data_IF_768311414376
#
_entry.id   IF_768311414376
#
_cell.length_a   1.000
_cell.length_b   1.000
_cell.length_c   1.000
_cell.angle_alpha   90.00
_cell.angle_beta   90.00
_cell.angle_gamma   90.00
#
_symmetry.space_group_name_H-M   'P 1'
#
loop_
_entity.id
_entity.type
_entity.pdbx_description
1 polymer ?
#
# COMPACT_ATOMS: atom_id res chain seq x y z
N UNK A 1 -9.53 1.70 20.44
CA UNK A 1 -10.22 0.99 18.80
C UNK A 1 -9.31 0.28 18.09
N UNK A 2 -9.56 -0.67 18.32
CA UNK A 2 -8.34 -1.79 17.67
C UNK A 2 -8.75 -1.53 15.74
N UNK A 3 -7.52 -2.14 15.07
CA UNK A 3 -7.33 -1.98 13.81
C UNK A 3 -8.29 -2.87 13.15
N UNK A 4 -8.93 -3.47 13.34
CA UNK A 4 -10.65 -4.59 13.16
C UNK A 4 -11.57 -3.58 13.07
N UNK A 5 -11.73 -2.42 13.93
CA UNK A 5 -12.99 -1.82 14.16
C UNK A 5 -12.71 -0.36 12.90
N UNK A 6 -11.40 -0.05 12.74
CA UNK A 6 -10.92 1.14 11.85
C UNK A 6 -10.78 0.47 10.16
N UNK A 7 -10.63 -1.23 10.11
CA UNK A 7 -10.48 -1.55 8.80
C UNK A 7 -12.04 -1.74 8.65
N UNK A 8 -13.11 -2.19 9.60
CA UNK A 8 -14.85 -2.08 9.39
C UNK A 8 -14.89 -0.59 8.57
N UNK A 9 -14.76 0.32 9.48
CA UNK A 9 -15.26 1.73 9.03
C UNK A 9 -14.79 1.85 7.63
N UNK A 10 -13.38 1.43 7.24
CA UNK A 10 -12.66 1.77 6.20
C UNK A 10 -13.67 0.90 4.60
N UNK A 11 -13.72 -0.09 5.11
CA UNK A 11 -14.47 -1.19 4.22
C UNK A 11 -16.04 -0.58 3.77
N UNK A 12 -16.60 -0.09 4.67
CA UNK A 12 -17.77 0.67 4.38
C UNK A 12 -17.36 2.08 3.46
N UNK A 13 -16.62 2.89 3.77
CA UNK A 13 -16.08 4.02 3.22
C UNK A 13 -15.90 4.01 1.63
N UNK A 14 -14.96 2.82 1.68
CA UNK A 14 -14.24 2.25 0.07
C UNK A 14 -15.98 1.96 -0.85
N UNK A 15 -16.68 1.11 -0.49
CA UNK A 15 -17.91 1.02 -1.21
C UNK A 15 -18.50 2.53 -1.63
N UNK A 16 -18.31 3.50 -0.45
CA UNK A 16 -19.09 4.98 -0.83
C UNK A 16 -18.13 5.47 -1.71
N UNK A 17 -16.84 5.33 -1.97
CA UNK A 17 -15.69 6.03 -2.59
C UNK A 17 -15.27 5.42 -3.83
N UNK A 18 -15.86 4.46 -4.17
CA UNK A 18 -15.43 3.95 -5.55
C UNK A 18 -16.42 3.49 -6.29
N UNK A 19 -16.42 4.39 -7.48
CA UNK A 19 -17.46 4.51 -8.65
C UNK A 19 -18.20 3.01 -9.48
N UNK A 20 -19.14 2.81 -10.18
CA UNK A 20 -18.69 1.87 -11.06
C UNK A 20 -18.05 2.24 -12.71
N UNK A 21 -17.10 1.46 -12.53
CA UNK A 21 -15.93 1.36 -13.93
C UNK A 21 -14.33 1.45 -13.52
N UNK A 22 -14.43 2.17 -12.04
CA UNK A 22 -12.89 2.30 -11.57
C UNK A 22 -12.08 1.45 -11.75
N UNK A 23 -10.96 1.53 -11.90
CA UNK A 23 -9.73 0.86 -11.75
C UNK A 23 -8.55 1.01 -10.21
N UNK A 24 -9.15 -0.22 -9.74
CA UNK A 24 -9.11 0.20 -8.32
C UNK A 24 -7.27 -0.18 -8.02
N UNK A 25 -6.12 0.57 -7.42
CA UNK A 25 -5.39 -0.41 -6.80
C UNK A 25 -5.15 -0.66 -5.81
N UNK A 26 -4.52 -1.74 -5.08
CA UNK A 26 -4.36 -2.50 -3.90
C UNK A 26 -3.02 -2.62 -3.19
N UNK A 27 -3.26 -1.72 -2.25
CA UNK A 27 -1.45 -2.42 -1.56
C UNK A 27 -1.41 -3.83 -0.96
N UNK A 28 -0.64 -3.81 0.66
CA UNK A 28 -0.49 -4.59 1.36
C UNK A 28 -0.63 -4.64 2.55
N UNK A 29 -0.64 -5.37 3.00
CA UNK A 29 -0.31 -5.86 4.84
C UNK A 29 -1.78 -6.03 5.85
N UNK A 30 -1.61 -6.13 6.71
CA UNK A 30 -2.70 -6.83 7.77
C UNK A 30 -3.95 -5.75 8.13
N UNK A 31 -3.72 -3.99 7.62
CA UNK A 31 -4.47 -3.52 7.84
C UNK A 31 -5.49 -3.85 6.03
N UNK A 32 -4.83 -4.59 5.06
CA UNK A 32 -5.80 -4.37 3.56
C UNK A 32 -6.29 -5.33 3.90
N UNK A 33 -5.86 -6.68 4.08
CA UNK A 33 -6.30 -7.84 4.65
C UNK A 33 -7.79 -7.72 5.77
N UNK A 34 -7.38 -6.81 6.76
CA UNK A 34 -8.54 -6.76 7.21
C UNK A 34 -9.99 -6.00 6.88
N UNK A 35 -9.74 -5.07 5.69
CA UNK A 35 -10.73 -4.62 4.98
C UNK A 35 -11.35 -5.37 4.43
N UNK A 36 -10.50 -6.22 3.21
CA UNK A 36 -10.88 -7.40 2.48
C UNK A 36 -11.50 -8.51 3.30
N UNK A 37 -11.64 -8.82 4.64
CA UNK A 37 -12.42 -9.70 5.63
C UNK A 37 -13.98 -8.60 6.01
N UNK A 38 -13.68 -7.80 6.16
CA UNK A 38 -14.84 -6.83 6.14
C UNK A 38 -15.43 -6.20 5.29
N UNK A 39 -15.12 -6.54 4.10
CA UNK A 39 -16.17 -5.97 3.13
C UNK A 39 -16.93 -6.60 2.70
N UNK A 40 -18.71 -6.13 2.46
CA UNK A 40 -19.75 -6.75 2.16
C UNK A 40 -19.44 -7.28 0.88
N UNK A 41 -20.55 -8.21 0.80
CA UNK A 41 -20.28 -8.99 -0.44
C UNK A 41 -21.43 -8.07 -1.42
N UNK A 42 -20.81 -7.44 -2.16
CA UNK A 42 -21.43 -6.35 -2.51
C UNK A 42 -21.05 -5.74 -3.92
N UNK A 43 -21.46 -5.94 -5.23
CA UNK A 43 -21.02 -5.69 -6.17
C UNK A 43 -20.67 -4.27 -6.65
N UNK A 44 -19.65 -4.12 -7.42
CA UNK A 44 -19.57 -2.81 -7.74
C UNK A 44 -19.03 -2.71 -9.76
N UNK A 45 -19.94 -2.37 -10.18
CA UNK A 45 -20.33 -2.81 -11.62
C UNK A 45 -19.27 -2.20 -12.35
N UNK A 46 -18.75 -3.13 -12.95
CA UNK A 46 -17.55 -3.07 -14.06
C UNK A 46 -16.43 -2.08 -13.77
N UNK A 47 -16.23 -2.46 -12.20
CA UNK A 47 -15.37 -2.53 -11.53
C UNK A 47 -13.96 -3.09 -11.41
N UNK A 48 -12.56 -3.03 -11.89
CA UNK A 48 -11.22 -3.64 -11.79
C UNK A 48 -10.26 -3.55 -10.55
N UNK A 49 -9.91 -4.38 -10.02
CA UNK A 49 -8.91 -4.41 -9.19
C UNK A 49 -7.64 -4.71 -9.38
N UNK A 50 -6.47 -4.05 -9.15
CA UNK A 50 -4.77 -4.12 -9.65
C UNK A 50 -4.30 -4.18 -8.97
N UNK A 51 -3.39 -5.39 -8.41
CA UNK A 51 -2.34 -5.45 -7.31
C UNK A 51 -1.07 -4.24 -7.56
N UNK A 52 -0.69 -3.67 -6.82
CA UNK A 52 0.09 -2.35 -6.86
C UNK A 52 1.42 -2.62 -6.39
N UNK A 53 2.01 -3.89 -5.84
CA UNK A 53 3.36 -4.21 -5.29
C UNK A 53 3.18 -6.05 -5.50
N UNK A 54 4.80 -6.22 -5.79
CA UNK A 54 4.75 -7.42 -6.26
C UNK A 54 4.53 -8.24 -5.01
N UNK A 55 4.39 -9.87 -4.84
CA UNK A 55 4.27 -10.64 -4.18
C UNK A 55 5.40 -10.66 -2.91
N UNK A 56 4.83 -10.99 -1.86
CA UNK A 56 6.04 -11.27 -0.45
C UNK A 56 5.61 -12.40 -0.27
N UNK A 57 6.45 -13.13 0.61
CA UNK A 57 6.02 -14.39 1.36
C UNK A 57 6.01 -13.84 2.94
N UNK A 58 5.08 -14.23 3.11
CA UNK A 58 5.03 -14.24 4.77
C UNK A 58 4.30 -15.54 5.71
N UNK A 59 4.31 -15.80 6.65
CA UNK A 59 4.28 -16.59 7.31
C UNK A 59 2.85 -16.28 8.00
N UNK A 60 2.85 -15.22 8.21
CA UNK A 60 1.83 -14.48 8.98
C UNK A 60 0.56 -13.57 8.62
N UNK A 61 0.93 -12.89 7.46
CA UNK A 61 -0.27 -12.17 6.39
C UNK A 61 -0.26 -12.72 5.19
N UNK A 62 -1.04 -12.52 4.60
CA UNK A 62 -2.04 -12.99 3.51
C UNK A 62 -1.00 -12.22 2.16
N UNK A 63 -1.10 -12.74 1.07
CA UNK A 63 0.40 -12.06 0.39
C UNK A 63 -0.52 -10.73 -0.45
N UNK A 64 0.32 -9.71 -1.16
CA UNK A 64 -0.50 -8.56 -1.85
C UNK A 64 -1.35 -9.35 -2.50
N UNK A 65 -1.28 -10.04 -3.92
CA UNK A 65 -1.78 -10.95 -4.51
C UNK A 65 -3.16 -11.30 -3.71
N UNK A 66 -3.32 -12.36 -2.75
CA UNK A 66 -4.67 -12.65 -2.20
C UNK A 66 -5.32 -11.43 -1.56
N UNK A 67 -4.89 -10.42 -0.93
CA UNK A 67 -5.19 -8.76 -0.66
C UNK A 67 -6.38 -8.25 -1.98
N UNK A 68 -5.69 -8.50 -3.07
CA UNK A 68 -6.00 -8.27 -3.95
C UNK A 68 -7.37 -9.10 -4.35
N UNK A 69 -6.80 -10.26 -4.61
CA UNK A 69 -7.90 -10.85 -5.28
C UNK A 69 -9.15 -11.46 -4.46
N UNK A 70 -9.42 -11.44 -2.87
CA UNK A 70 -10.32 -11.23 -2.07
C UNK A 70 -10.96 -9.61 -2.24
N UNK A 71 -10.50 -8.46 -1.96
CA UNK A 71 -11.30 -7.72 -2.66
C UNK A 71 -11.89 -7.54 -3.62
N UNK A 72 -11.24 -7.90 -4.85
CA UNK A 72 -11.74 -7.96 -5.85
C UNK A 72 -13.28 -9.04 -5.55
N UNK A 73 -13.18 -9.90 -5.16
CA UNK A 73 -14.34 -11.03 -5.25
C UNK A 73 -15.66 -10.43 -4.15
N UNK A 74 -15.10 -9.88 -3.03
CA UNK A 74 -16.28 -9.03 -2.50
C UNK A 74 -16.90 -7.80 -3.24
N UNK A 75 -16.35 -7.46 -4.26
CA UNK A 75 -16.61 -6.33 -4.80
C UNK A 75 -17.24 -6.70 -6.45
N UNK A 76 -17.16 -7.85 -6.29
CA UNK A 76 -17.27 -8.52 -7.77
C UNK A 76 -16.62 -8.04 -9.07
N UNK A 77 -15.36 -7.67 -8.50
CA UNK A 77 -14.67 -7.22 -9.66
C UNK A 77 -13.53 -8.33 -10.35
N UNK A 78 -12.97 -7.76 -11.44
CA UNK A 78 -11.73 -8.54 -12.32
C UNK A 78 -10.72 -7.96 -11.60
N UNK A 79 -10.05 -8.97 -11.23
CA UNK A 79 -8.65 -9.01 -10.41
C UNK A 79 -7.93 -8.60 -11.33
N UNK A 80 -6.20 -7.91 -11.30
CA UNK A 80 -4.93 -8.33 -12.40
C UNK A 80 -3.81 -8.02 -11.27
N UNK A 81 -3.81 -9.37 -10.91
CA UNK A 81 -2.23 -9.75 -10.33
C UNK A 81 -1.18 -9.30 -10.74
N UNK A 82 -0.27 -8.81 -10.40
CA UNK A 82 1.39 -8.56 -10.56
C UNK A 82 1.99 -9.79 -10.14
N UNK A 83 2.65 -10.48 -11.41
CA UNK A 83 3.18 -12.02 -11.44
C UNK A 83 4.84 -11.27 -10.91
N UNK A 84 5.30 -10.91 -9.85
CA UNK A 84 6.77 -10.71 -9.64
C UNK A 84 6.97 -10.42 -8.00
N UNK A 85 8.12 -10.34 -7.56
CA UNK A 85 8.39 -10.40 -6.28
C UNK A 85 8.48 -9.37 -5.64
N UNK A 86 7.64 -8.94 -4.93
CA UNK A 86 8.21 -7.33 -4.75
C UNK A 86 9.58 -6.99 -4.51
N UNK A 87 10.35 -7.80 -4.11
CA UNK A 87 11.88 -7.34 -3.94
C UNK A 87 12.56 -8.47 -4.97
N UNK A 88 13.51 -7.69 -5.85
CA UNK A 88 14.83 -8.36 -6.28
C UNK A 88 15.89 -8.54 -5.80
N UNK A 89 16.35 -9.38 -5.96
CA UNK A 89 17.98 -9.65 -5.42
C UNK A 89 19.11 -8.26 -6.01
N UNK A 90 18.93 -7.71 -7.28
CA UNK A 90 19.40 -6.86 -7.83
C UNK A 90 19.07 -5.76 -8.69
N UNK A 91 19.47 -4.59 -8.25
CA UNK A 91 18.44 -3.41 -9.60
C UNK A 91 18.50 -3.76 -10.99
N UNK A 92 19.48 -4.64 -11.18
CA UNK A 92 19.57 -5.38 -12.83
C UNK A 92 18.10 -6.38 -13.17
N UNK A 93 18.14 -7.33 -12.67
CA UNK A 93 17.36 -7.99 -12.07
C UNK A 93 15.59 -7.50 -12.12
N UNK A 94 15.39 -6.41 -11.10
CA UNK A 94 14.45 -6.18 -11.11
C UNK A 94 13.83 -5.05 -12.76
N UNK A 95 15.03 -4.21 -12.77
CA UNK A 95 14.97 -3.56 -14.11
C UNK A 95 14.47 -4.83 -15.60
N UNK A 96 15.38 -5.89 -15.53
CA UNK A 96 14.97 -6.95 -16.66
C UNK A 96 13.37 -7.21 -16.57
N UNK A 97 13.37 -7.30 -15.51
CA UNK A 97 11.95 -7.81 -15.13
C UNK A 97 10.55 -6.86 -15.28
N UNK A 98 10.97 -5.78 -15.39
CA UNK A 98 10.02 -4.77 -15.36
C UNK A 98 9.94 -4.48 -17.17
N UNK A 99 11.20 -4.94 -17.97
CA UNK A 99 10.65 -4.96 -19.12
C UNK A 99 10.01 -6.03 -20.11
N UNK A 100 9.93 -7.39 -18.92
CA UNK A 100 8.87 -8.34 -19.49
C UNK A 100 7.72 -8.02 -20.16
N UNK A 101 7.11 -8.17 -21.01
CA UNK A 101 6.00 -7.41 -21.98
C UNK A 101 4.70 -7.96 -20.84
N UNK A 102 4.85 -8.88 -19.89
CA UNK A 102 3.58 -9.66 -19.05
C UNK A 102 3.60 -8.36 -17.91
N UNK A 103 4.62 -8.40 -17.27
CA UNK A 103 4.80 -7.71 -16.05
C UNK A 103 4.84 -5.87 -16.63
N UNK A 104 5.26 -5.30 -17.43
CA UNK A 104 5.57 -4.37 -17.90
C UNK A 104 3.85 -3.61 -18.53
N UNK A 105 3.48 -4.44 -19.23
CA UNK A 105 1.73 -4.09 -19.33
C UNK A 105 1.32 -4.17 -17.95
N UNK A 106 1.19 -4.84 -16.74
CA UNK A 106 0.60 -4.93 -15.74
C UNK A 106 0.95 -3.58 -15.07
N UNK A 107 2.47 -2.88 -14.68
CA UNK A 107 2.96 -1.92 -14.51
C UNK A 107 2.13 -0.32 -14.88
N UNK A 108 1.78 -0.90 -16.02
CA UNK A 108 1.11 0.28 -16.79
C UNK A 108 -0.24 0.20 -16.74
N UNK A 109 -0.99 0.09 -16.14
CA UNK A 109 -2.25 -0.10 -15.31
C UNK A 109 -1.86 1.08 -14.05
N UNK A 110 -0.71 0.99 -13.95
CA UNK A 110 -0.58 2.22 -12.62
C UNK A 110 -0.93 3.85 -13.02
N UNK A 111 -0.74 3.88 -14.04
CA UNK A 111 -0.62 5.04 -14.40
C UNK A 111 -2.67 5.52 -14.91
N UNK A 112 -3.15 4.63 -15.07
CA UNK A 112 -4.45 4.47 -15.03
C UNK A 112 -5.49 4.33 -13.79
N UNK A 113 -5.05 4.07 -12.46
CA UNK A 113 -5.70 4.27 -11.59
C UNK A 113 -6.99 4.98 -11.00
N UNK A 114 -7.89 5.02 -11.37
CA UNK A 114 -9.19 6.10 -10.06
C UNK A 114 -8.63 6.34 -8.85
N UNK A 115 -8.63 5.07 -8.18
CA UNK A 115 -8.81 4.72 -6.76
C UNK A 115 -7.35 4.10 -6.53
N UNK A 116 -6.94 4.58 -5.49
CA UNK A 116 -5.95 3.35 -4.38
C UNK A 116 -6.35 3.36 -3.48
N UNK A 117 -6.48 1.99 -2.86
CA UNK A 117 -6.31 1.38 -1.12
C UNK A 117 -4.94 1.15 -0.58
N UNK A 118 -4.79 2.07 0.57
CA UNK A 118 -3.36 1.91 0.91
C UNK A 118 -3.05 2.07 2.64
N UNK A 119 -2.48 1.75 3.14
CA UNK A 119 -2.02 2.01 4.31
C UNK A 119 -0.43 1.83 4.67
N UNK A 120 -0.21 2.74 5.76
CA UNK A 120 1.38 3.55 5.75
C UNK A 120 1.62 2.17 6.73
N UNK A 121 3.03 1.82 6.61
CA UNK A 121 4.33 1.00 7.69
C UNK A 121 4.87 2.44 8.36
N UNK A 122 4.93 2.03 10.14
CA UNK A 122 6.41 2.22 11.12
C UNK A 122 7.35 1.69 10.60
N UNK A 123 8.64 2.53 11.10
CA UNK A 123 9.50 1.78 11.06
C UNK A 123 10.63 1.71 12.16
N UNK A 124 9.24 1.50 13.25
CA UNK A 124 9.76 0.82 14.64
C UNK A 124 10.64 -0.11 14.44
N UNK A 125 10.95 -1.37 15.80
CA UNK A 125 11.62 -2.43 16.02
C UNK A 125 10.92 -3.36 15.46
N UNK A 126 9.51 -3.43 15.33
CA UNK A 126 8.50 -4.71 15.43
C UNK A 126 7.33 -3.99 14.28
N UNK A 127 7.85 -3.14 13.29
CA UNK A 127 7.88 -3.31 11.85
C UNK A 127 7.27 -4.34 11.13
N UNK A 128 6.04 -4.35 9.90
CA UNK A 128 6.33 -5.50 9.29
C UNK A 128 6.97 -5.43 7.82
N UNK A 129 7.93 -4.55 7.98
CA UNK A 129 8.53 -4.36 6.69
C UNK A 129 9.78 -5.29 6.98
N UNK A 130 10.47 -5.35 8.46
CA UNK A 130 11.33 -6.44 8.79
C UNK A 130 10.36 -7.59 9.55
N UNK A 131 9.41 -7.64 9.70
CA UNK A 131 8.91 -9.30 9.94
C UNK A 131 7.98 -10.04 8.83
N UNK A 132 8.22 -9.21 7.75
CA UNK A 132 7.94 -9.76 6.37
C UNK A 132 9.33 -9.82 5.65
N UNK A 133 10.25 -10.06 5.74
CA UNK A 133 11.67 -10.28 5.59
C UNK A 133 11.79 -9.15 4.46
N UNK A 134 11.33 -8.48 4.41
CA UNK A 134 11.28 -7.94 3.32
C UNK A 134 12.74 -6.82 3.23
N UNK A 135 13.25 -6.53 4.00
CA UNK A 135 14.77 -5.85 4.49
C UNK A 135 15.15 -6.58 5.62
N UNK A 136 16.62 -6.26 5.89
CA UNK A 136 17.28 -6.28 7.07
C UNK A 136 17.41 -5.43 7.39
N UNK A 137 17.71 -5.54 9.38
CA UNK A 137 17.68 -4.72 10.21
C UNK A 137 18.89 -3.39 9.93
N UNK A 138 19.93 -3.64 9.38
CA UNK A 138 20.94 -2.88 8.98
C UNK A 138 20.25 -1.98 8.10
N UNK A 139 19.35 -2.67 7.26
CA UNK A 139 18.74 -1.60 6.06
C UNK A 139 17.49 -0.08 6.66
N UNK A 140 17.36 -0.80 7.68
CA UNK A 140 16.09 -0.57 8.28
C UNK A 140 17.10 0.97 9.19
N UNK A 141 17.66 0.33 9.58
CA UNK A 141 18.99 1.46 10.64
C UNK A 141 19.53 2.87 9.32
N UNK A 142 19.67 1.80 8.79
CA UNK A 142 20.07 2.86 7.55
C UNK A 142 19.44 4.11 7.05
N UNK A 143 17.60 3.62 6.76
CA UNK A 143 16.78 4.11 6.67
C UNK A 143 16.32 5.09 7.24
N UNK A 144 16.27 5.08 8.63
CA UNK A 144 15.95 5.82 9.63
C UNK A 144 17.18 6.84 9.97
N UNK A 145 18.13 6.75 9.99
CA UNK A 145 19.66 7.62 9.91
C UNK A 145 19.59 8.56 8.94
N UNK A 146 18.86 8.30 7.74
CA UNK A 146 18.87 9.26 6.58
C UNK A 146 17.32 9.77 6.47
N UNK A 147 16.84 9.68 7.29
CA UNK A 147 15.27 10.82 7.52
C UNK A 147 14.44 9.88 7.42
N UNK A 148 14.36 8.83 7.45
CA UNK A 148 13.06 7.54 7.09
C UNK A 148 12.17 7.73 8.22
N UNK A 149 10.80 8.16 7.90
CA UNK A 149 9.64 8.08 9.11
C UNK A 149 8.61 6.81 8.94
N UNK A 150 8.54 6.48 7.14
CA UNK A 150 7.36 5.49 7.32
C UNK A 150 7.56 4.78 5.88
N UNK A 151 7.03 3.96 5.51
CA UNK A 151 6.35 2.93 4.57
C UNK A 151 5.67 2.56 3.67
N UNK A 152 5.27 3.13 2.46
CA UNK A 152 4.29 3.55 1.44
C UNK A 152 4.34 2.31 0.53
N UNK A 153 3.73 1.35 0.12
CA UNK A 153 3.30 0.86 -1.36
C UNK A 153 4.80 0.46 -1.22
N UNK A 154 5.77 -0.03 -1.14
CA UNK A 154 7.35 -0.26 -1.45
C UNK A 154 8.25 0.62 -1.27
N UNK A 155 7.68 2.18 -0.65
CA UNK A 155 8.78 2.82 -0.76
C UNK A 155 8.54 3.47 0.03
N UNK A 156 9.97 3.92 1.22
CA UNK A 156 10.30 4.51 2.38
C UNK A 156 10.23 6.48 2.22
N UNK A 157 9.58 6.97 3.03
CA UNK A 157 9.08 8.42 2.91
C UNK A 157 9.34 9.17 3.77
N UNK A 158 9.99 10.18 3.82
CA UNK A 158 10.73 11.18 5.16
C UNK A 158 9.75 12.00 5.26
N UNK A 159 9.83 13.34 6.40
CA UNK A 159 8.54 13.77 6.94
C UNK A 159 7.82 15.09 6.40
N UNK A 160 8.26 15.30 5.23
CA UNK A 160 7.89 16.11 3.92
C UNK A 160 6.90 14.66 3.15
N UNK A 161 7.03 13.71 2.94
CA UNK A 161 6.59 12.95 2.43
C UNK A 161 7.35 12.22 0.95
N UNK A 162 8.40 13.23 0.79
CA UNK A 162 9.45 12.92 -0.32
C UNK A 162 9.62 11.23 -0.59
N UNK A 163 9.94 10.75 -1.29
CA UNK A 163 10.41 9.47 -1.37
C UNK A 163 12.05 9.50 -0.88
N UNK A 164 12.06 8.68 0.26
CA UNK A 164 14.08 8.37 0.51
C UNK A 164 14.36 7.57 -0.06
N UNK A 165 15.79 8.51 -1.28
CA UNK A 165 16.69 7.41 -1.54
C UNK A 165 17.02 6.22 -1.40
N UNK A 166 16.88 4.96 -1.42
CA UNK A 166 17.64 3.41 -0.84
C UNK A 166 18.49 2.91 -1.70
N UNK A 167 19.02 2.13 -1.44
CA UNK A 167 19.34 1.17 -2.71
C UNK A 167 18.45 -0.25 -3.16
N UNK A 168 17.09 -0.04 -2.16
CA UNK A 168 16.47 -1.03 -1.87
C UNK A 168 15.11 -0.58 -3.33
N UNK A 169 15.25 0.81 -3.43
CA UNK A 169 14.14 1.39 -4.48
C UNK A 169 13.84 0.94 -5.70
N UNK A 170 15.73 0.82 -6.30
CA UNK A 170 15.67 -0.28 -7.78
C UNK A 170 15.25 -1.70 -7.83
N UNK A 171 15.43 -1.88 -5.88
CA UNK A 171 15.34 -3.29 -6.48
C UNK A 171 13.26 -3.91 -6.30
N UNK A 172 12.70 -2.82 -5.90
CA UNK A 172 11.49 -2.93 -5.03
C UNK A 172 10.38 -2.75 -7.23
N UNK A 173 9.38 -3.75 -6.74
CA UNK A 173 8.32 -4.11 -8.16
C UNK A 173 7.15 -3.84 -7.73
N UNK A 174 6.71 -2.48 -7.56
CA UNK A 174 5.86 -1.35 -7.07
C UNK A 174 5.28 -0.43 -7.63
N UNK A 175 4.59 0.07 -7.07
CA UNK A 175 3.84 1.39 -7.64
C UNK A 175 4.53 2.54 -6.90
N UNK A 176 4.74 3.50 -7.68
CA UNK A 176 5.71 4.83 -7.55
C UNK A 176 4.93 6.00 -6.60
N UNK A 177 6.04 6.80 -6.19
CA UNK A 177 5.37 7.47 -4.73
C UNK A 177 4.10 8.95 -6.32
N UNK A 178 4.81 8.87 -6.87
CA UNK A 178 4.44 9.72 -8.34
C UNK A 178 3.39 9.00 -8.69
N UNK A 179 3.20 7.87 -8.85
CA UNK A 179 1.75 7.44 -9.46
C UNK A 179 0.96 7.72 -8.40
N UNK A 180 1.08 7.36 -7.29
CA UNK A 180 0.07 7.00 -6.37
C UNK A 180 -0.32 9.03 -6.33
N UNK A 181 0.69 9.71 -6.04
CA UNK A 181 0.11 11.24 -6.26
C UNK A 181 -0.99 11.72 -7.26
N UNK A 182 -0.31 10.67 -8.42
CA UNK A 182 -1.51 11.25 -9.70
C UNK A 182 -2.85 10.32 -9.89
N UNK A 183 -2.62 9.62 -9.02
CA UNK A 183 -4.52 8.61 -8.28
C UNK A 183 -5.16 9.79 -8.37
N UNK A 184 -6.45 9.76 -8.11
CA UNK A 184 -7.31 10.68 -8.26
C UNK A 184 -7.68 10.17 -6.83
N UNK A 185 -8.21 9.41 -6.36
CA UNK A 185 -8.78 8.87 -4.92
C UNK A 185 -7.49 7.79 -4.41
N UNK A 186 -7.22 8.61 -3.58
CA UNK A 186 -6.22 7.86 -2.66
C UNK A 186 -6.54 7.72 -1.05
N UNK A 187 -7.62 6.34 -0.91
CA UNK A 187 -7.65 6.29 0.12
C UNK A 187 -6.33 5.24 0.90
N UNK A 188 -5.95 5.74 2.59
CA UNK A 188 -5.13 5.63 3.61
C UNK A 188 -5.94 5.22 4.58
N UNK A 189 -5.78 3.82 4.62
CA UNK A 189 -6.24 3.31 6.09
C UNK A 189 -4.84 3.16 7.30
N UNK A 190 -4.68 3.75 8.53
CA UNK A 190 -4.48 3.78 9.41
C UNK A 190 -4.46 3.55 10.77
N UNK A 191 -3.85 2.15 11.81
CA UNK A 191 -4.57 2.92 13.23
C UNK A 191 -2.63 1.85 13.84
N UNK A 192 -3.28 2.55 15.53
CA UNK A 192 -1.89 2.86 16.08
C UNK A 192 -0.96 3.96 15.94
N UNK A 193 -0.99 4.02 17.14
CA UNK A 193 0.28 5.37 17.70
C UNK A 193 1.43 5.62 16.96
N UNK A 194 2.16 4.31 16.86
CA UNK A 194 3.27 4.28 16.08
C UNK A 194 3.46 4.98 14.91
N UNK A 195 2.24 4.85 14.06
CA UNK A 195 2.22 5.15 12.55
C UNK A 195 2.38 6.51 12.71
N UNK A 196 1.89 7.45 13.36
CA UNK A 196 1.88 8.94 13.32
C UNK A 196 2.72 9.66 12.60
N UNK A 197 4.31 9.61 12.54
CA UNK A 197 4.70 10.13 11.97
C UNK A 197 4.94 9.87 9.78
N UNK A 198 4.33 8.48 10.34
CA UNK A 198 4.01 7.90 9.13
C UNK A 198 3.02 8.70 8.30
N UNK A 199 1.73 8.65 9.11
CA UNK A 199 0.52 9.12 8.25
C UNK A 199 1.11 10.81 8.32
N UNK A 200 1.44 11.09 9.10
CA UNK A 200 1.57 12.84 9.06
C UNK A 200 2.40 12.93 7.33
N UNK A 201 3.16 12.11 7.34
CA UNK A 201 4.54 12.08 6.76
C UNK A 201 3.50 12.22 5.21
N UNK A 202 2.75 11.05 4.94
CA UNK A 202 1.95 10.77 3.82
C UNK A 202 0.83 11.73 3.64
N UNK A 203 0.20 12.33 4.61
CA UNK A 203 -0.77 13.44 4.21
C UNK A 203 -0.09 14.59 3.55
N UNK A 204 1.18 15.04 4.55
CA UNK A 204 2.37 16.18 3.99
C UNK A 204 2.76 16.40 2.23
N UNK A 205 3.11 14.94 1.80
CA UNK A 205 3.32 14.74 0.76
C UNK A 205 2.35 14.42 -0.35
N UNK A 206 1.25 14.59 0.17
CA UNK A 206 -0.51 14.64 -0.60
C UNK A 206 -0.59 12.87 -1.23
N UNK A 207 0.18 11.88 -0.44
CA UNK A 207 -0.23 10.16 -0.74
C UNK A 207 -1.83 10.27 -0.05
N UNK A 208 -2.15 10.48 0.15
CA UNK A 208 -3.93 10.84 0.61
C UNK A 208 -4.53 11.59 0.58
N UNK A 209 -5.98 11.71 -0.06
CA UNK A 209 -6.96 12.09 -0.54
C UNK A 209 -8.48 11.78 0.64
N UNK A 210 -7.97 10.44 0.90
CA UNK A 210 -9.17 10.12 1.72
C UNK A 210 -8.13 9.20 3.11
N UNK A 211 -8.76 9.69 3.97
CA UNK A 211 -8.76 9.03 5.15
C UNK A 211 -9.75 8.30 6.35
N UNK A 212 -8.96 7.04 6.95
CA UNK A 212 -9.45 6.19 7.57
C UNK A 212 -8.55 6.37 8.88
N UNK A 213 -8.66 6.57 10.13
CA UNK A 213 -7.66 6.54 10.99
C UNK A 213 -8.41 6.40 12.33
N UNK A 214 -7.91 5.85 13.31
CA UNK A 214 -8.55 5.63 14.71
C UNK A 214 -8.36 6.95 15.52
N UNK A 215 -9.14 7.06 16.43
CA UNK A 215 -9.35 8.33 17.17
C UNK A 215 -7.86 9.18 17.70
N UNK A 216 -7.32 8.06 18.23
CA UNK A 216 -6.18 8.35 18.52
C UNK A 216 -5.04 9.18 17.68
N UNK A 217 -4.79 8.56 16.51
CA UNK A 217 -4.04 8.77 15.62
C UNK A 217 -4.69 10.58 15.02
N UNK A 218 -6.09 10.73 14.83
CA UNK A 218 -6.88 11.47 14.66
C UNK A 218 -6.14 13.03 15.34
N UNK A 219 -6.49 12.63 16.82
CA UNK A 219 -6.60 13.71 17.64
C UNK A 219 -4.67 13.94 18.11
N UNK A 220 -3.62 13.24 17.60
CA UNK A 220 -2.67 13.58 17.48
C UNK A 220 -1.77 14.21 16.02
N UNK A 221 -2.35 14.08 15.45
CA UNK A 221 -2.80 14.57 13.99
C UNK A 221 -2.84 16.45 13.94
N UNK A 222 -4.37 16.48 14.91
CA UNK A 222 -5.01 17.83 14.43
C UNK A 222 -4.38 18.69 15.98
N UNK A 223 -3.34 18.15 16.71
CA UNK A 223 -2.43 18.65 17.54
C UNK A 223 -1.52 19.67 16.69
#
# INVERSE_FOLDING_TARGET
FSLRHTARVAALALHDIINPGDLLGIAWGETIKLIGEQLPNRGIPNTEVCQVIGSMESDRLLSAEDCAIQIANKIGAQCHTLHAPAILSSSSLATALRDEPAIKKQLKKFENLNAILTSVGDLTETTHVLSSGLIKRKHLDEIISNGGVGFLCGNFIKSNGDNLPSPLKDCMISITPSEIRKTPKRIMVASGEKKIHAVKAALTGGHATHVVLDENLILEILK
#
